data_IF_165836555205
#
_entry.id   IF_165836555205
#
_cell.length_a   1.000
_cell.length_b   1.000
_cell.length_c   1.000
_cell.angle_alpha   90.00
_cell.angle_beta   90.00
_cell.angle_gamma   90.00
#
_symmetry.space_group_name_H-M   'P 1'
#
loop_
_entity.id
_entity.type
_entity.pdbx_description
1 polymer ?
#
# COMPACT_ATOMS: atom_id res chain seq x y z
N UNK A 1 6.96 10.47 32.35
CA UNK A 1 8.13 9.87 32.04
C UNK A 1 7.43 8.50 31.33
N UNK A 2 5.84 8.36 31.49
CA UNK A 2 5.54 7.27 30.55
C UNK A 2 4.97 7.78 28.65
N UNK A 3 5.12 8.85 28.20
CA UNK A 3 4.66 8.80 26.48
C UNK A 3 5.50 8.82 26.33
N UNK A 4 6.62 8.26 26.59
CA UNK A 4 7.67 7.94 25.86
C UNK A 4 8.08 6.23 25.36
N UNK A 5 7.52 5.67 26.33
CA UNK A 5 7.29 4.54 26.00
C UNK A 5 7.07 3.89 25.10
N UNK A 6 5.58 4.02 25.10
CA UNK A 6 4.67 3.25 23.93
C UNK A 6 5.00 4.03 22.46
N UNK A 7 5.80 5.45 22.58
CA UNK A 7 6.49 5.21 20.81
C UNK A 7 7.22 3.90 20.43
N UNK A 8 7.94 3.28 21.39
CA UNK A 8 9.40 2.42 20.86
C UNK A 8 8.55 1.14 20.30
N UNK A 9 7.47 0.90 20.65
CA UNK A 9 6.98 -0.68 20.09
C UNK A 9 6.50 -0.45 18.34
N UNK A 10 5.94 1.14 18.39
CA UNK A 10 5.38 0.67 16.87
C UNK A 10 6.92 0.82 15.59
N UNK A 11 7.92 0.74 16.44
CA UNK A 11 8.99 1.08 14.76
C UNK A 11 9.36 -0.82 14.24
N UNK A 12 8.37 -1.42 13.84
CA UNK A 12 7.94 -2.44 13.02
C UNK A 12 8.37 -2.06 11.64
N UNK A 13 9.88 -1.95 11.12
CA UNK A 13 10.39 -2.07 9.97
C UNK A 13 10.39 -0.67 9.27
N UNK A 14 11.28 -0.08 8.74
CA UNK A 14 10.87 1.25 8.29
C UNK A 14 10.04 1.02 6.82
N UNK A 15 9.50 -0.10 6.81
CA UNK A 15 8.95 -0.39 5.13
C UNK A 15 7.21 -0.46 5.33
N UNK A 16 6.54 -0.13 6.66
CA UNK A 16 5.07 0.56 6.92
C UNK A 16 4.99 1.53 7.02
N UNK A 17 3.67 2.56 7.22
CA UNK A 17 3.23 3.43 7.66
C UNK A 17 2.90 4.96 6.65
N UNK A 18 3.16 5.85 6.82
CA UNK A 18 2.98 7.10 6.33
C UNK A 18 4.76 7.51 5.74
N UNK A 19 4.32 6.45 4.53
CA UNK A 19 5.66 6.76 3.60
C UNK A 19 5.75 7.35 2.55
N UNK A 20 6.50 8.71 2.08
CA UNK A 20 6.51 9.05 0.99
C UNK A 20 6.46 8.81 0.13
N UNK A 21 5.64 9.07 -1.20
CA UNK A 21 6.09 8.76 -2.46
C UNK A 21 7.01 8.72 -3.37
N UNK A 22 7.42 10.27 -3.14
CA UNK A 22 8.47 10.71 -4.26
C UNK A 22 8.71 10.07 -5.35
N UNK A 23 10.21 10.00 -5.92
CA UNK A 23 10.10 9.35 -7.37
C UNK A 23 9.57 7.43 -7.49
N UNK A 24 8.79 6.94 -6.60
CA UNK A 24 8.56 5.81 -6.64
C UNK A 24 7.18 5.71 -7.44
N UNK A 25 6.97 4.28 -7.77
CA UNK A 25 5.57 4.11 -9.17
C UNK A 25 5.14 3.57 -7.31
N UNK A 26 3.38 4.49 -7.25
CA UNK A 26 2.62 4.21 -6.23
C UNK A 26 1.49 2.35 -6.71
N UNK A 27 1.75 1.88 -6.31
CA UNK A 27 1.05 0.88 -6.63
C UNK A 27 -0.26 0.54 -5.96
N UNK A 28 -1.36 0.67 -6.27
CA UNK A 28 -3.09 0.50 -5.55
C UNK A 28 -3.77 -0.10 -5.85
N UNK A 29 -3.99 -1.22 -4.86
CA UNK A 29 -4.91 -2.56 -5.38
C UNK A 29 -6.17 -2.11 -5.94
N UNK A 30 -6.99 -2.89 -6.53
CA UNK A 30 -8.45 -2.54 -7.57
C UNK A 30 -9.38 -3.17 -6.28
N UNK A 31 -9.66 -2.43 -4.87
CA UNK A 31 -10.89 -2.78 -4.09
C UNK A 31 -12.21 -2.22 -4.12
N UNK A 32 -12.25 -1.18 -5.49
CA UNK A 32 -13.09 -0.71 -6.18
C UNK A 32 -12.65 -0.29 -7.68
N UNK A 33 -13.22 -0.90 -8.77
CA UNK A 33 -12.54 -0.28 -10.23
C UNK A 33 -12.52 0.79 -10.28
N UNK A 34 -13.40 1.50 -10.08
CA UNK A 34 -13.83 3.08 -10.14
C UNK A 34 -12.95 4.30 -9.44
N UNK A 35 -13.17 3.42 -7.75
CA UNK A 35 -12.19 4.04 -6.98
C UNK A 35 -10.62 4.12 -7.21
N UNK A 36 -10.28 3.00 -7.43
CA UNK A 36 -8.52 2.73 -7.56
C UNK A 36 -7.90 3.33 -9.42
N UNK A 37 -9.24 3.47 -10.13
CA UNK A 37 -8.35 4.07 -11.66
C UNK A 37 -8.63 5.97 -11.35
N UNK A 38 -9.64 6.06 -10.45
CA UNK A 38 -9.66 7.41 -10.36
C UNK A 38 -8.44 7.98 -9.08
N UNK A 39 -8.21 6.99 -8.25
CA UNK A 39 -7.08 7.64 -7.29
C UNK A 39 -5.61 7.39 -8.26
N UNK A 40 -5.30 6.96 -9.07
CA UNK A 40 -4.34 6.33 -9.69
C UNK A 40 -4.28 7.73 -11.06
N UNK A 41 -4.95 8.16 -11.41
CA UNK A 41 -5.19 9.05 -12.26
C UNK A 41 -4.93 10.12 -11.35
N UNK A 42 -5.40 10.37 -10.49
CA UNK A 42 -5.72 12.02 -9.66
C UNK A 42 -3.67 11.90 -9.19
N UNK A 43 -3.57 10.98 -8.65
CA UNK A 43 -1.82 11.14 -8.11
C UNK A 43 -0.97 11.57 -9.44
N UNK A 44 -1.46 10.67 -10.56
CA UNK A 44 -0.60 11.05 -11.99
C UNK A 44 -0.44 12.70 -12.10
N UNK A 45 -2.02 13.31 -11.90
CA UNK A 45 -2.15 14.64 -12.18
C UNK A 45 -1.27 15.51 -10.90
N UNK A 46 -1.31 15.05 -9.99
CA UNK A 46 -0.28 15.83 -8.95
C UNK A 46 1.45 15.22 -9.26
N UNK A 47 1.81 14.68 -9.82
CA UNK A 47 2.92 14.36 -10.79
C UNK A 47 3.70 13.19 -9.28
N UNK A 48 2.82 12.06 -9.54
CA UNK A 48 2.79 11.22 -8.63
C UNK A 48 2.45 9.89 -9.62
N UNK A 49 4.14 9.19 -9.64
CA UNK A 49 3.66 7.90 -10.94
C UNK A 49 2.56 6.90 -9.80
N UNK A 50 1.31 6.36 -10.44
CA UNK A 50 0.75 5.66 -10.00
C UNK A 50 -0.11 4.56 -10.91
N UNK A 51 -0.30 3.59 -10.41
CA UNK A 51 -1.07 2.49 -11.23
C UNK A 51 -1.85 1.64 -10.20
N UNK A 52 -3.73 1.17 -10.57
CA UNK A 52 -4.35 0.13 -10.29
C UNK A 52 -3.42 -1.40 -10.77
N UNK A 53 -3.31 -1.83 -9.51
CA UNK A 53 -3.37 -3.23 -9.84
C UNK A 53 -4.49 -4.06 -10.52
N UNK A 54 -3.96 -4.87 -11.21
CA UNK A 54 -4.80 -5.98 -12.16
C UNK A 54 -4.94 -6.86 -10.75
N UNK A 55 -6.67 -6.97 -10.75
CA UNK A 55 -7.22 -7.87 -9.68
C UNK A 55 -7.77 -9.29 -10.06
N UNK A 56 -7.60 -9.93 -8.82
CA UNK A 56 -8.32 -11.37 -9.65
C UNK A 56 -7.19 -12.46 -10.17
N UNK A 57 -6.36 -11.92 -10.60
CA UNK A 57 -4.81 -12.57 -11.28
C UNK A 57 -4.10 -13.48 -10.46
N UNK A 58 -3.92 -13.08 -9.13
CA UNK A 58 -2.73 -13.17 -8.43
C UNK A 58 -3.96 -14.48 -7.51
N UNK A 59 -5.21 -14.48 -7.53
CA UNK A 59 -5.94 -15.30 -6.35
C UNK A 59 -4.88 -16.40 -5.51
N UNK A 60 -4.90 -17.27 -6.61
CA UNK A 60 -4.07 -18.70 -5.98
C UNK A 60 -2.93 -18.24 -5.12
N UNK A 61 -2.11 -17.57 -5.50
CA UNK A 61 -0.58 -16.69 -4.69
C UNK A 61 -1.84 -16.08 -3.19
N UNK A 62 -2.53 -15.44 -3.44
CA UNK A 62 -2.91 -14.78 -1.79
C UNK A 62 -3.35 -15.95 -1.19
N UNK A 63 -3.92 -17.02 -1.74
CA UNK A 63 -4.39 -18.24 -0.56
C UNK A 63 -3.24 -19.18 -0.44
N UNK A 64 -2.27 -19.47 -0.89
CA UNK A 64 -0.93 -20.08 -0.42
C UNK A 64 -0.65 -19.27 0.53
N UNK A 65 -0.50 -18.39 0.99
CA UNK A 65 -0.04 -17.58 2.26
C UNK A 65 -1.03 -16.79 3.02
N UNK A 66 -2.49 -17.41 2.85
CA UNK A 66 -3.49 -17.33 4.14
C UNK A 66 -4.08 -18.10 4.24
N UNK A 67 -4.48 -17.81 6.15
CA UNK A 67 -4.74 -19.03 6.28
C UNK A 67 -6.61 -19.61 6.55
N UNK A 68 -7.26 -18.69 5.31
CA UNK A 68 -8.35 -18.52 5.42
C UNK A 68 -9.24 -17.88 6.60
N UNK A 69 -8.51 -17.33 7.29
CA UNK A 69 -9.23 -16.58 8.45
C UNK A 69 -9.22 -14.97 8.44
N UNK A 70 -8.28 -14.56 7.26
CA UNK A 70 -8.59 -13.45 6.65
C UNK A 70 -9.55 -13.05 6.10
N UNK A 71 -10.20 -11.80 5.78
CA UNK A 71 -11.06 -11.63 5.14
C UNK A 71 -10.62 -11.75 3.45
N UNK A 72 -11.97 -12.28 2.80
CA UNK A 72 -11.88 -12.34 1.29
C UNK A 72 -10.75 -11.00 0.20
N UNK A 73 -10.90 -9.97 0.90
CA UNK A 73 -10.23 -9.17 0.27
C UNK A 73 -9.12 -8.77 0.45
N UNK A 74 -8.44 -9.40 1.42
CA UNK A 74 -7.03 -9.66 2.01
C UNK A 74 -6.13 -10.35 1.04
N UNK A 75 -6.98 -11.93 0.89
CA UNK A 75 -6.07 -12.56 0.01
C UNK A 75 -6.39 -12.07 -1.78
N UNK A 76 -7.41 -11.84 -2.12
CA UNK A 76 -7.27 -11.12 -3.57
C UNK A 76 -6.14 -9.73 -3.55
N UNK A 77 -6.05 -9.06 -2.57
CA UNK A 77 -5.05 -7.75 -2.21
C UNK A 77 -3.61 -8.40 -2.76
N UNK A 78 -3.47 -9.06 -1.56
CA UNK A 78 -2.20 -9.77 -1.85
C UNK A 78 -1.88 -10.74 -2.36
N UNK A 79 -2.87 -11.20 -3.48
CA UNK A 79 -2.77 -11.83 -4.45
C UNK A 79 -2.48 -10.97 -6.03
N UNK A 80 -3.19 -10.11 -6.00
CA UNK A 80 -2.96 -8.82 -6.86
C UNK A 80 -1.36 -8.14 -6.75
N UNK A 81 -0.84 -8.07 -5.71
CA UNK A 81 0.17 -7.25 -5.10
C UNK A 81 1.37 -8.19 -5.73
N UNK A 82 1.16 -10.16 -5.00
CA UNK A 82 2.12 -10.85 -5.61
C UNK A 82 2.47 -11.34 -7.12
N UNK A 83 1.03 -11.15 -7.56
CA UNK A 83 1.72 -11.30 -9.09
C UNK A 83 1.71 -10.20 -9.80
N UNK A 84 1.83 -9.42 -9.04
CA UNK A 84 2.24 -8.02 -10.40
C UNK A 84 3.82 -7.81 -9.97
N UNK A 85 4.47 -8.63 -8.57
CA UNK A 85 5.99 -8.32 -8.65
C UNK A 85 6.55 -9.44 -9.51
N UNK A 86 5.89 -10.77 -9.28
CA UNK A 86 6.41 -11.63 -10.17
C UNK A 86 6.38 -11.28 -12.03
N UNK A 87 5.17 -10.43 -12.04
CA UNK A 87 5.13 -10.30 -13.72
C UNK A 87 6.32 -9.44 -13.86
N UNK A 88 6.40 -8.04 -12.87
CA UNK A 88 7.13 -7.20 -13.02
C UNK A 88 9.00 -7.53 -13.37
N UNK A 89 9.15 -8.80 -12.17
CA UNK A 89 10.47 -9.40 -12.34
C UNK A 89 10.53 -10.24 -13.14
N UNK A 90 9.76 -10.73 -13.96
CA UNK A 90 9.67 -11.53 -14.82
C UNK A 90 10.12 -10.53 -16.15
N UNK A 91 9.69 -9.47 -16.96
CA UNK A 91 9.74 -8.24 -17.35
C UNK A 91 10.94 -7.55 -17.13
N UNK A 92 11.51 -7.67 -16.32
CA UNK A 92 12.71 -6.43 -15.75
C UNK A 92 14.22 -7.42 -15.68
N UNK A 93 14.03 -8.34 -15.63
CA UNK A 93 15.06 -9.19 -14.96
C UNK A 93 15.72 -8.84 -13.75
N UNK A 94 17.19 -8.64 -14.09
CA UNK A 94 18.09 -8.31 -12.69
C UNK A 94 17.84 -6.60 -13.02
N UNK A 95 17.04 -5.88 -13.78
CA UNK A 95 17.16 -4.84 -13.15
C UNK A 95 15.67 -3.96 -12.43
N UNK A 96 15.26 -5.50 -11.67
CA UNK A 96 14.14 -5.60 -10.62
C UNK A 96 14.83 -4.82 -9.39
N UNK A 97 13.95 -3.42 -9.27
CA UNK A 97 14.57 -3.03 -7.83
C UNK A 97 13.25 -2.74 -7.37
N UNK A 98 12.46 -3.42 -6.44
CA UNK A 98 11.30 -3.30 -5.28
C UNK A 98 11.38 -2.11 -4.26
N UNK A 99 12.46 -1.43 -4.47
CA UNK A 99 13.00 -0.26 -3.75
C UNK A 99 12.48 1.27 -4.81
N UNK A 100 11.94 1.12 -6.24
CA UNK A 100 11.05 1.68 -6.97
C UNK A 100 9.91 1.49 -6.75
N UNK A 101 9.03 0.65 -6.38
CA UNK A 101 8.03 0.73 -5.58
C UNK A 101 7.11 1.03 -4.42
N UNK A 102 5.91 1.71 -4.55
CA UNK A 102 5.46 1.77 -2.66
C UNK A 102 4.08 1.33 -3.22
N UNK A 103 3.80 0.44 -2.36
CA UNK A 103 2.22 -0.35 -2.47
C UNK A 103 1.51 0.55 -1.19
N UNK A 104 -0.16 1.30 -2.20
CA UNK A 104 -0.74 1.79 -1.23
C UNK A 104 -1.17 1.21 -0.63
N UNK A 105 -1.99 1.22 0.62
CA UNK A 105 -3.17 -0.04 1.64
C UNK A 105 -3.21 1.28 2.95
N UNK A 106 -4.47 1.61 2.68
CA UNK A 106 -5.24 2.46 3.21
C UNK A 106 -5.76 1.54 4.97
N UNK A 107 -5.80 2.18 6.22
CA UNK A 107 -6.22 1.13 7.16
C UNK A 107 -7.16 1.65 7.86
N UNK A 108 -7.90 1.06 8.56
CA UNK A 108 -8.95 1.69 9.33
C UNK A 108 -7.97 1.34 11.42
N UNK A 109 -8.81 2.36 11.76
CA UNK A 109 -8.54 2.20 13.38
C UNK A 109 -9.62 1.13 13.37
N UNK A 110 -9.73 0.79 14.92
CA UNK A 110 -10.75 -0.13 15.66
C UNK A 110 -10.18 -1.52 15.62
N UNK A 111 -10.86 -2.40 16.18
CA UNK A 111 -11.29 -3.81 15.82
C UNK A 111 -11.55 -4.40 14.04
N UNK A 112 -10.97 -3.88 13.12
CA UNK A 112 -11.63 -4.18 12.36
C UNK A 112 -10.61 -4.87 11.34
N UNK A 113 -10.91 -5.98 11.11
CA UNK A 113 -9.58 -7.13 10.55
C UNK A 113 -9.15 -6.32 9.16
N UNK A 114 -9.64 -5.55 8.34
CA UNK A 114 -8.87 -4.10 7.83
C UNK A 114 -7.97 -3.27 8.12
N UNK A 115 -7.79 -3.26 9.27
CA UNK A 115 -6.77 -2.64 10.14
C UNK A 115 -5.53 -3.38 10.04
N UNK A 116 -5.59 -4.46 9.77
CA UNK A 116 -4.45 -5.39 10.23
C UNK A 116 -3.88 -5.75 8.40
N UNK A 117 -4.27 -5.37 7.49
CA UNK A 117 -4.18 -5.97 5.79
C UNK A 117 -2.48 -5.43 5.57
N UNK A 118 -2.85 -4.27 6.20
CA UNK A 118 -1.16 -3.68 6.10
C UNK A 118 -0.14 -4.45 6.60
N UNK A 119 -0.25 -4.60 7.75
CA UNK A 119 0.55 -5.44 8.63
C UNK A 119 0.93 -6.83 8.12
N UNK A 120 0.10 -7.56 8.47
CA UNK A 120 -0.22 -9.11 7.42
C UNK A 120 0.73 -8.73 6.45
N UNK A 121 -0.05 -8.27 5.05
CA UNK A 121 0.89 -8.54 3.91
C UNK A 121 2.64 -7.95 4.24
N UNK A 122 2.74 -6.83 4.66
CA UNK A 122 4.32 -6.78 5.29
C UNK A 122 5.03 -8.23 5.53
N UNK A 123 3.96 -8.88 6.92
CA UNK A 123 5.25 -9.83 7.36
C UNK A 123 5.38 -11.09 5.82
N UNK A 124 4.28 -10.80 5.04
CA UNK A 124 4.06 -12.08 3.79
C UNK A 124 5.32 -11.36 2.60
N UNK A 125 5.33 -10.12 2.71
CA UNK A 125 6.03 -9.51 1.78
C UNK A 125 7.50 -9.97 2.26
N UNK A 126 8.30 -9.35 3.21
CA UNK A 126 9.57 -9.79 4.54
C UNK A 126 9.98 -11.22 3.95
N UNK A 127 8.75 -12.04 3.94
CA UNK A 127 9.69 -13.75 3.46
C UNK A 127 9.58 -13.90 2.67
N UNK A 128 9.48 -13.14 1.09
CA UNK A 128 9.91 -13.21 -0.01
C UNK A 128 12.05 -12.40 -0.14
N UNK A 129 12.90 -13.27 -0.29
CA UNK A 129 13.51 -12.51 -0.53
C UNK A 129 13.64 -11.11 -1.57
N UNK A 130 14.24 -10.25 -0.91
CA UNK A 130 14.48 -9.10 -1.77
C UNK A 130 13.39 -8.15 -1.60
N UNK A 131 12.27 -8.74 -1.11
CA UNK A 131 11.03 -7.77 -1.26
C UNK A 131 11.15 -6.68 0.01
N UNK A 132 12.21 -6.29 1.27
CA UNK A 132 12.42 -5.63 2.18
C UNK A 132 12.10 -4.28 1.26
N UNK A 133 12.38 -3.82 0.65
CA UNK A 133 12.77 -2.48 0.11
C UNK A 133 11.67 -2.42 -0.53
N UNK A 134 10.90 -2.99 -0.93
CA UNK A 134 9.57 -2.41 -1.21
C UNK A 134 7.86 -2.08 -0.20
N UNK A 135 8.35 -0.96 0.16
CA UNK A 135 7.60 -0.22 1.61
C UNK A 135 6.07 0.30 1.06
N UNK A 136 5.14 -0.13 1.86
CA UNK A 136 3.71 -0.24 2.17
C UNK A 136 3.39 1.07 2.52
N UNK A 137 3.09 2.36 1.41
CA UNK A 137 2.60 3.71 2.35
C UNK A 137 0.95 3.03 2.66
N UNK A 138 0.31 3.55 4.37
CA UNK A 138 -0.68 3.92 4.69
C UNK A 138 -1.25 4.98 4.84
N UNK A 139 -2.60 4.95 5.33
CA UNK A 139 -3.22 6.05 6.06
C UNK A 139 -4.50 5.40 7.00
N UNK A 140 -4.88 5.81 7.97
CA UNK A 140 -5.65 5.94 9.04
C UNK A 140 -7.22 6.12 8.63
N UNK A 141 -7.98 6.34 9.68
CA UNK A 141 -8.89 6.97 10.07
C UNK A 141 -8.33 7.78 11.01
N UNK A 142 -8.12 7.25 11.79
CA UNK A 142 -7.23 8.02 13.36
C UNK A 142 -7.19 9.21 12.83
N UNK A 143 -6.87 9.76 11.70
CA UNK A 143 -6.58 11.13 11.00
C UNK A 143 -7.26 11.60 10.60
N UNK A 144 -8.24 10.78 10.41
CA UNK A 144 -9.06 10.86 8.75
C UNK A 144 -8.77 11.18 7.34
N UNK A 145 -7.79 10.43 7.11
CA UNK A 145 -7.02 9.85 6.00
C UNK A 145 -6.04 10.45 5.74
N UNK A 146 -5.30 11.52 6.36
CA UNK A 146 -4.68 12.56 6.14
C UNK A 146 -3.30 12.15 5.17
N UNK A 147 -3.10 12.43 4.23
CA UNK A 147 -2.30 12.68 3.46
C UNK A 147 -0.60 13.50 3.82
N UNK A 148 -1.05 13.71 4.65
CA UNK A 148 0.08 14.76 5.60
C UNK A 148 1.11 13.26 6.17
N UNK A 149 2.50 13.89 5.05
CA UNK A 149 3.25 13.30 5.61
C UNK A 149 4.12 12.26 4.01
N UNK A 150 2.94 12.08 2.96
CA UNK A 150 3.19 11.48 2.02
C UNK A 150 3.59 12.30 0.93
N UNK A 151 2.61 13.05 0.53
CA UNK A 151 2.39 14.13 -0.07
C UNK A 151 3.05 15.10 0.55
N UNK A 152 3.52 16.05 -0.56
CA UNK A 152 4.14 17.87 -0.13
C UNK A 152 2.91 18.52 0.91
N UNK A 153 3.58 19.18 1.41
CA UNK A 153 2.39 19.77 2.13
C UNK A 153 1.52 21.00 1.62
N UNK A 154 2.13 21.72 0.41
CA UNK A 154 1.28 22.15 -0.53
C UNK A 154 0.43 21.84 -1.34
N UNK A 155 0.62 20.72 -1.60
CA UNK A 155 -0.36 19.67 -2.15
C UNK A 155 -1.36 18.90 -1.79
N UNK A 156 -1.17 18.83 -0.45
CA UNK A 156 -2.21 17.72 0.57
C UNK A 156 -3.48 18.51 0.70
N UNK A 157 -3.76 20.17 0.78
CA UNK A 157 -4.80 20.56 0.56
C UNK A 157 -6.02 20.04 -1.00
N UNK A 158 -4.91 20.74 -1.94
CA UNK A 158 -5.71 20.52 -3.39
C UNK A 158 -5.84 19.06 -3.33
N UNK A 159 -5.29 18.17 -3.53
CA UNK A 159 -5.38 16.68 -3.32
C UNK A 159 -6.87 16.16 -2.74
N UNK A 160 -6.81 16.81 -1.62
CA UNK A 160 -7.99 16.39 -0.72
C UNK A 160 -9.22 17.66 -1.29
N UNK A 161 -9.09 18.39 -1.84
CA UNK A 161 -10.11 18.64 -2.62
C UNK A 161 -10.36 18.15 -4.09
N UNK A 162 -10.03 17.76 -4.46
CA UNK A 162 -9.81 16.23 -6.14
C UNK A 162 -11.21 15.08 -5.25
N UNK A 163 -10.96 15.21 -4.48
CA UNK A 163 -12.13 14.18 -3.58
C UNK A 163 -13.90 14.84 -3.49
N UNK A 164 -13.58 15.98 -4.29
CA UNK A 164 -15.66 16.43 -3.75
C UNK A 164 -15.74 16.54 -5.40
N UNK A 165 -14.77 16.17 -6.70
CA UNK A 165 -15.50 16.48 -8.14
C UNK A 165 -15.04 14.71 -8.74
N UNK A 166 -15.36 13.86 -7.63
CA UNK A 166 -15.38 12.24 -7.72
C UNK A 166 -16.82 11.96 -7.70
#
# INVERSE_FOLDING_TARGET
MEARRQNQEERASGNLGKIRFGKKTVLIPEMNRATALLLAATLRGFGVEARALETYKGLDLGKEYTSGKECYPCQVTLGDILYFIQKEKEKLGPAFDPGQYVYFLPESDGPCRFGLYNRFQRIVLDSFPGLDRLTISSITTRDGYSLSGILEKEKVLDFQKSGFFA
#
